data_IF_670075033654
#
_entry.id   IF_670075033654
#
_cell.length_a   1.000
_cell.length_b   1.000
_cell.length_c   1.000
_cell.angle_alpha   90.00
_cell.angle_beta   90.00
_cell.angle_gamma   90.00
#
_symmetry.space_group_name_H-M   'P 1'
#
loop_
_entity.id
_entity.type
_entity.pdbx_description
1 polymer ?
#
# COMPACT_ATOMS: atom_id res chain seq x y z
N UNK A 1 -47.47 -30.65 -23.66
CA UNK A 1 -47.91 -30.27 -22.73
C UNK A 1 -46.64 -29.79 -22.49
N UNK A 2 -46.36 -28.17 -22.61
CA UNK A 2 -45.48 -26.88 -22.20
C UNK A 2 -45.02 -26.99 -20.49
N UNK A 3 -44.27 -27.25 -20.25
CA UNK A 3 -43.60 -26.81 -19.17
C UNK A 3 -42.05 -25.60 -19.42
N UNK A 4 -42.33 -24.79 -19.06
CA UNK A 4 -41.33 -23.67 -19.51
C UNK A 4 -40.19 -23.74 -18.54
N UNK A 5 -39.11 -23.78 -19.11
CA UNK A 5 -37.13 -23.37 -18.67
C UNK A 5 -37.20 -21.59 -18.57
N UNK A 6 -37.34 -21.20 -17.39
CA UNK A 6 -37.47 -20.18 -16.84
C UNK A 6 -35.55 -19.82 -16.59
N UNK A 7 -35.15 -19.40 -17.81
CA UNK A 7 -33.62 -18.94 -17.30
C UNK A 7 -33.88 -18.16 -17.12
N UNK A 8 -33.13 -17.59 -15.52
CA UNK A 8 -32.59 -16.44 -14.87
C UNK A 8 -31.14 -16.27 -14.94
N UNK A 9 -30.82 -15.17 -16.16
CA UNK A 9 -30.11 -14.56 -16.07
C UNK A 9 -29.55 -13.30 -15.54
N UNK A 10 -28.36 -14.11 -14.42
CA UNK A 10 -27.85 -13.33 -13.00
C UNK A 10 -27.02 -12.35 -13.98
N UNK A 11 -27.22 -10.85 -13.71
CA UNK A 11 -26.40 -9.64 -13.87
C UNK A 11 -25.66 -10.00 -13.35
N UNK A 12 -24.24 -10.59 -13.86
CA UNK A 12 -22.93 -10.12 -12.21
C UNK A 12 -22.64 -8.74 -13.27
N UNK A 13 -22.81 -7.99 -11.86
CA UNK A 13 -22.74 -6.40 -11.97
C UNK A 13 -20.83 -6.38 -11.67
N UNK A 14 -20.40 -6.22 -13.07
CA UNK A 14 -18.78 -5.61 -13.21
C UNK A 14 -18.49 -5.05 -11.91
N UNK A 15 -18.86 -4.73 -10.70
CA UNK A 15 -18.43 -3.85 -9.56
C UNK A 15 -16.88 -3.63 -10.30
N UNK A 16 -16.34 -2.40 -11.31
CA UNK A 16 -15.64 -1.65 -11.34
C UNK A 16 -14.67 -1.31 -10.19
N UNK A 17 -13.69 -1.91 -9.95
CA UNK A 17 -12.60 -1.77 -9.19
C UNK A 17 -11.96 -0.78 -9.01
N UNK A 18 -12.73 0.43 -8.62
CA UNK A 18 -12.24 1.91 -8.79
C UNK A 18 -11.03 1.21 -7.55
N UNK A 19 -9.41 1.96 -8.20
CA UNK A 19 -8.34 2.07 -7.21
C UNK A 19 -8.63 2.57 -5.96
N UNK A 20 -8.76 1.84 -4.20
CA UNK A 20 -9.12 2.39 -3.38
C UNK A 20 -8.27 3.26 -2.99
N UNK A 21 -9.12 4.74 -2.70
CA UNK A 21 -8.08 5.65 -2.21
C UNK A 21 -7.46 5.18 -0.77
N UNK A 22 -6.42 6.41 -0.79
CA UNK A 22 -5.31 6.19 0.41
C UNK A 22 -6.46 6.57 1.64
N UNK A 23 -7.35 7.28 1.78
CA UNK A 23 -8.43 7.52 2.52
C UNK A 23 -9.46 6.23 3.13
N UNK A 24 -9.92 5.41 1.69
CA UNK A 24 -10.66 4.51 1.73
C UNK A 24 -9.88 3.69 2.77
N UNK A 25 -8.32 3.18 2.40
CA UNK A 25 -7.53 2.11 2.74
C UNK A 25 -7.58 2.84 4.63
N UNK A 26 -7.43 3.78 4.89
CA UNK A 26 -7.14 4.24 6.18
C UNK A 26 -8.57 4.12 6.68
N UNK A 27 -9.95 4.17 6.43
CA UNK A 27 -11.08 3.99 6.70
C UNK A 27 -11.33 2.68 6.88
N UNK A 28 -10.87 1.44 6.58
CA UNK A 28 -11.18 0.58 6.36
C UNK A 28 -10.52 0.00 7.91
N UNK A 29 -8.93 0.19 8.06
CA UNK A 29 -7.90 0.20 8.30
C UNK A 29 -8.52 0.63 10.26
N UNK A 30 -9.18 1.74 10.48
CA UNK A 30 -9.93 2.65 11.57
C UNK A 30 -10.80 2.63 11.90
N UNK A 31 -11.78 2.11 11.20
CA UNK A 31 -13.13 2.07 11.55
C UNK A 31 -13.91 3.73 11.15
N UNK A 32 -13.31 4.67 11.10
CA UNK A 32 -13.46 5.97 10.91
C UNK A 32 -14.07 5.87 9.26
N UNK A 33 -15.65 6.98 9.39
CA UNK A 33 -15.82 7.21 8.16
C UNK A 33 -14.45 7.83 7.27
N UNK A 34 -14.67 7.60 5.74
CA UNK A 34 -13.87 8.24 4.69
C UNK A 34 -13.90 9.82 4.83
N UNK A 35 -14.96 9.92 4.84
CA UNK A 35 -15.54 11.73 5.17
C UNK A 35 -14.22 12.11 6.25
N UNK A 36 -14.42 11.26 7.33
CA UNK A 36 -13.67 12.11 8.44
C UNK A 36 -11.99 11.59 8.55
N UNK A 37 -11.46 10.69 7.71
CA UNK A 37 -10.20 10.20 7.37
C UNK A 37 -10.10 11.49 6.00
N UNK A 38 -10.76 11.68 5.79
CA UNK A 38 -10.62 13.10 4.45
C UNK A 38 -9.83 13.70 5.09
N UNK A 39 -10.57 14.74 6.28
CA UNK A 39 -10.79 15.77 7.38
C UNK A 39 -9.49 15.55 7.85
N UNK A 40 -9.31 14.45 8.90
CA UNK A 40 -7.88 14.53 9.38
C UNK A 40 -6.58 14.23 8.41
N UNK A 41 -6.87 13.92 7.34
CA UNK A 41 -5.76 13.75 6.45
C UNK A 41 -5.46 15.17 5.58
N UNK A 42 -6.45 16.20 5.88
CA UNK A 42 -6.11 17.49 5.18
C UNK A 42 -5.57 18.66 5.95
N UNK A 43 -5.13 18.03 7.30
CA UNK A 43 -5.03 18.61 8.72
C UNK A 43 -3.67 18.07 9.26
N UNK A 44 -2.02 17.41 8.73
CA UNK A 44 -1.57 16.31 9.53
C UNK A 44 -0.91 16.64 10.72
N UNK A 45 -1.04 17.95 10.81
CA UNK A 45 -0.51 18.72 12.18
C UNK A 45 -1.57 19.14 13.25
N UNK A 46 -3.01 19.10 12.93
CA UNK A 46 -3.62 19.59 13.26
C UNK A 46 -3.63 18.65 15.16
N UNK A 47 -3.84 16.96 14.91
CA UNK A 47 -3.98 15.97 16.18
C UNK A 47 -2.64 14.47 16.24
N UNK A 48 -2.40 14.33 17.20
CA UNK A 48 -2.16 12.65 17.08
C UNK A 48 -2.64 12.05 16.02
N UNK A 49 -3.72 12.01 15.60
CA UNK A 49 -5.06 10.85 15.32
C UNK A 49 -4.32 11.63 13.99
N UNK A 50 -4.31 12.67 13.19
CA UNK A 50 -3.92 13.29 12.18
C UNK A 50 -2.47 13.01 11.47
N UNK A 51 -1.35 13.12 12.56
CA UNK A 51 0.04 12.72 12.41
C UNK A 51 -0.37 11.39 11.97
N UNK A 52 -1.05 10.43 12.90
CA UNK A 52 -0.23 8.76 12.24
C UNK A 52 -1.05 9.01 11.15
N UNK A 53 -2.85 9.24 11.00
CA UNK A 53 -3.36 8.48 9.16
C UNK A 53 -2.41 9.67 8.53
N UNK A 54 -1.22 10.69 8.48
CA UNK A 54 -1.12 10.87 6.84
C UNK A 54 0.87 10.04 7.06
N UNK A 55 0.80 9.79 7.97
CA UNK A 55 2.29 8.61 8.13
C UNK A 55 1.64 7.64 7.60
N UNK A 56 0.28 6.94 7.75
CA UNK A 56 -0.16 5.41 6.94
C UNK A 56 -0.43 6.03 5.46
N UNK A 57 -1.23 7.04 5.24
CA UNK A 57 -1.42 8.08 3.94
C UNK A 57 0.08 8.09 3.13
N UNK A 58 1.12 8.60 3.56
CA UNK A 58 2.72 8.35 2.77
C UNK A 58 2.71 6.88 2.68
N UNK A 59 3.01 6.12 3.65
CA UNK A 59 3.38 5.08 3.54
C UNK A 59 2.56 3.88 2.27
N UNK A 60 1.30 3.99 2.36
CA UNK A 60 0.58 3.27 1.38
C UNK A 60 0.66 4.41 0.17
N UNK A 61 1.00 5.50 -0.02
CA UNK A 61 1.43 5.93 -1.69
C UNK A 61 2.58 5.47 -1.83
N UNK A 62 3.47 5.48 -1.16
CA UNK A 62 5.27 5.12 -0.99
C UNK A 62 5.04 3.48 -1.48
N UNK A 63 3.96 2.69 -1.19
CA UNK A 63 3.63 1.34 -1.40
C UNK A 63 3.39 0.79 -2.90
N UNK A 64 2.68 1.73 -3.63
CA UNK A 64 1.42 1.71 -4.76
C UNK A 64 2.89 2.00 -5.70
N UNK A 65 3.48 2.97 -5.68
CA UNK A 65 4.75 3.35 -6.43
C UNK A 65 5.92 2.65 -6.55
N UNK A 66 6.03 1.59 -5.21
CA UNK A 66 6.52 0.03 -5.80
C UNK A 66 6.23 -0.63 -6.38
N UNK A 67 5.17 -0.72 -6.35
CA UNK A 67 3.86 -1.19 -6.98
C UNK A 67 4.36 -1.55 -8.37
N UNK A 68 3.55 0.11 -8.78
CA UNK A 68 4.06 0.05 -10.22
C UNK A 68 5.30 -0.17 -10.64
N UNK A 69 6.58 0.43 -10.05
CA UNK A 69 7.72 0.25 -10.51
C UNK A 69 7.62 -1.42 -10.88
N UNK A 70 7.29 -2.38 -9.98
CA UNK A 70 7.37 -3.84 -10.02
C UNK A 70 6.45 -4.48 -11.17
N UNK A 71 5.53 -3.99 -11.61
CA UNK A 71 4.14 -3.96 -12.60
C UNK A 71 5.30 -3.50 -13.60
N UNK A 72 5.88 -2.23 -13.96
CA UNK A 72 6.94 -2.12 -14.95
C UNK A 72 7.97 -2.98 -15.04
N UNK A 73 8.35 -3.62 -14.40
CA UNK A 73 9.79 -4.50 -14.20
C UNK A 73 9.37 -5.69 -15.27
N UNK A 74 7.89 -6.26 -14.22
CA UNK A 74 7.06 -7.72 -15.10
C UNK A 74 7.11 -7.63 -16.17
N UNK A 75 6.21 -6.47 -16.60
CA UNK A 75 5.98 -6.24 -18.40
C UNK A 75 6.92 -6.28 -18.63
N UNK A 76 8.05 -5.71 -18.95
CA UNK A 76 9.34 -5.76 -19.47
C UNK A 76 10.28 -6.75 -19.40
N UNK A 77 10.10 -8.15 -18.12
CA UNK A 77 10.37 -9.24 -18.22
C UNK A 77 9.66 -10.21 -17.40
N UNK A 78 8.90 -10.43 -18.01
CA UNK A 78 7.61 -11.58 -17.46
C UNK A 78 8.53 -12.89 -17.10
N UNK A 79 9.42 -13.16 -17.78
CA UNK A 79 10.23 -14.56 -16.96
C UNK A 79 11.05 -14.19 -15.30
N UNK A 80 10.94 -13.23 -15.29
CA UNK A 80 11.40 -12.62 -14.06
C UNK A 80 10.88 -12.76 -13.00
N UNK A 81 9.04 -12.48 -13.43
CA UNK A 81 8.22 -12.33 -12.31
C UNK A 81 8.29 -13.14 -10.83
N UNK A 82 8.94 -14.51 -11.02
CA UNK A 82 8.74 -15.22 -10.07
C UNK A 82 9.45 -14.74 -8.74
N UNK A 83 10.59 -14.46 -9.36
CA UNK A 83 11.87 -13.97 -9.00
C UNK A 83 11.86 -12.68 -8.01
N UNK A 84 11.35 -11.51 -8.82
CA UNK A 84 11.28 -10.47 -8.32
C UNK A 84 10.33 -10.21 -7.23
N UNK A 85 9.08 -11.44 -7.43
CA UNK A 85 7.86 -10.69 -6.14
C UNK A 85 8.76 -11.62 -5.19
N UNK A 86 9.10 -12.53 -5.33
CA UNK A 86 9.75 -13.39 -4.03
C UNK A 86 11.00 -12.37 -3.21
N UNK A 87 11.70 -11.77 -4.38
CA UNK A 87 12.72 -10.66 -3.80
C UNK A 87 12.10 -9.48 -3.39
N UNK A 88 10.84 -8.89 -3.89
CA UNK A 88 10.00 -7.92 -2.87
C UNK A 88 9.80 -8.24 -1.65
N UNK A 89 8.88 -9.63 -1.62
CA UNK A 89 7.85 -10.02 -0.51
C UNK A 89 8.87 -10.56 0.46
N UNK A 90 10.02 -10.99 0.48
CA UNK A 90 11.41 -11.12 1.43
C UNK A 90 11.72 -9.66 1.80
N UNK A 91 11.95 -9.41 1.28
CA UNK A 91 12.43 -7.39 1.66
C UNK A 91 11.37 -6.72 2.69
N UNK A 92 9.94 -6.90 1.87
CA UNK A 92 9.40 -6.41 2.89
C UNK A 92 8.83 -6.68 4.18
N UNK A 93 9.03 -8.35 4.18
CA UNK A 93 9.26 -8.79 5.52
C UNK A 93 10.86 -8.56 6.22
N UNK A 94 11.64 -8.20 5.83
CA UNK A 94 12.53 -7.61 6.72
C UNK A 94 12.51 -6.29 7.25
N UNK A 95 11.78 -5.44 5.63
CA UNK A 95 11.72 -3.63 6.45
C UNK A 95 10.77 -3.74 7.58
N UNK A 96 9.64 -4.59 7.63
CA UNK A 96 8.43 -4.19 8.40
C UNK A 96 8.84 -5.02 9.70
N UNK A 97 10.11 -5.97 9.88
CA UNK A 97 10.33 -6.17 11.18
C UNK A 97 11.70 -5.53 11.67
N UNK A 98 12.39 -4.73 10.68
CA UNK A 98 13.20 -3.65 11.23
C UNK A 98 12.70 -2.64 11.48
N UNK A 99 11.61 -2.29 11.06
CA UNK A 99 10.93 -0.90 11.14
C UNK A 99 10.12 -0.77 12.52
N UNK A 100 9.55 -2.11 12.86
CA UNK A 100 9.04 -2.29 14.20
C UNK A 100 10.03 -2.18 15.41
N UNK A 101 10.89 -2.99 15.23
CA UNK A 101 12.35 -3.10 16.13
C UNK A 101 12.79 -1.30 16.07
N UNK A 102 12.51 -0.47 15.16
CA UNK A 102 13.13 0.87 15.71
C UNK A 102 12.30 1.66 16.06
N UNK A 103 10.47 1.67 15.67
CA UNK A 103 9.91 2.08 16.20
C UNK A 103 9.67 1.68 18.17
N UNK A 104 9.83 0.32 18.32
CA UNK A 104 9.40 0.19 19.70
C UNK A 104 10.96 0.19 20.50
N UNK A 105 11.84 0.73 19.64
CA UNK A 105 13.07 1.59 20.63
C UNK A 105 12.71 2.56 21.05
N UNK A 106 12.16 3.54 20.13
CA UNK A 106 12.36 4.85 19.99
C UNK A 106 10.75 5.55 20.52
N UNK A 107 9.37 4.55 20.23
CA UNK A 107 8.70 4.97 20.79
C UNK A 107 7.72 4.14 22.21
N UNK A 108 8.33 2.87 22.64
CA UNK A 108 8.26 1.94 23.18
C UNK A 108 6.43 1.78 22.76
N UNK A 109 5.21 1.80 23.63
CA UNK A 109 3.45 1.32 23.56
C UNK A 109 3.26 2.90 23.21
N UNK A 110 3.88 3.52 23.40
CA UNK A 110 3.53 5.26 22.97
C UNK A 110 2.15 5.37 21.72
N UNK A 111 1.69 6.32 21.67
CA UNK A 111 0.73 6.43 20.54
C UNK A 111 0.89 6.49 19.56
N UNK A 112 2.22 7.53 19.34
CA UNK A 112 2.73 7.74 18.29
C UNK A 112 4.06 6.49 17.51
N UNK A 113 3.89 5.65 18.03
CA UNK A 113 4.94 4.24 17.72
C UNK A 113 4.35 4.08 16.39
N UNK A 114 2.70 3.70 16.04
CA UNK A 114 2.27 3.37 14.69
C UNK A 114 3.01 4.40 13.17
N UNK A 115 3.16 5.87 13.95
CA UNK A 115 3.50 6.85 12.87
C UNK A 115 5.31 6.34 12.42
N UNK A 116 5.40 6.60 13.82
CA UNK A 116 7.19 6.15 13.33
C UNK A 116 7.52 4.62 12.78
N UNK A 117 6.74 3.74 12.94
CA UNK A 117 6.94 2.21 12.32
C UNK A 117 6.15 2.79 10.18
N UNK A 118 5.38 3.42 10.34
CA UNK A 118 5.27 3.86 9.00
C UNK A 118 5.51 4.81 8.29
N UNK A 119 6.41 6.02 8.99
CA UNK A 119 7.62 6.30 8.55
C UNK A 119 9.08 5.76 8.09
N UNK A 120 9.13 5.21 8.84
CA UNK A 120 10.46 4.17 8.55
C UNK A 120 9.79 3.32 7.30
N UNK A 121 8.77 2.76 7.10
CA UNK A 121 8.81 2.13 6.27
C UNK A 121 8.81 2.32 4.83
N UNK A 122 7.76 3.67 4.92
CA UNK A 122 8.39 4.93 3.95
C UNK A 122 9.17 5.26 3.07
N UNK A 123 10.17 5.21 4.14
CA UNK A 123 11.58 5.68 3.72
C UNK A 123 12.42 4.85 3.01
N UNK A 124 11.96 3.44 3.68
CA UNK A 124 12.46 2.60 3.39
C UNK A 124 12.38 1.87 1.97
N UNK A 125 10.84 2.07 1.71
CA UNK A 125 10.29 1.67 0.55
C UNK A 125 10.65 2.55 -0.54
N UNK A 126 10.75 3.99 -0.86
CA UNK A 126 11.05 4.73 -1.61
C UNK A 126 12.77 4.85 -1.92
N UNK A 127 13.46 4.15 -1.26
CA UNK A 127 14.71 3.84 -1.22
C UNK A 127 14.61 2.60 -2.09
N UNK A 128 13.78 1.41 -1.98
CA UNK A 128 13.90 0.31 -2.94
C UNK A 128 13.33 0.60 -3.91
N UNK A 129 12.04 1.57 -3.98
CA UNK A 129 11.64 2.17 -5.65
C UNK A 129 12.64 2.62 -6.21
N UNK A 130 13.36 3.68 -5.94
CA UNK A 130 14.52 3.90 -6.64
C UNK A 130 15.72 3.14 -7.54
N UNK A 131 16.17 2.08 -6.43
CA UNK A 131 16.78 1.16 -6.70
C UNK A 131 16.36 0.05 -7.95
N UNK A 132 15.35 -0.09 -7.50
CA UNK A 132 14.54 -0.94 -8.81
C UNK A 132 14.64 0.04 -10.30
N UNK A 133 13.89 0.88 -10.12
CA UNK A 133 13.82 2.08 -11.09
C UNK A 133 15.53 1.87 -11.88
N UNK A 134 16.55 2.45 -10.86
CA UNK A 134 17.77 2.66 -11.90
C UNK A 134 18.31 1.07 -12.27
N UNK A 135 17.62 -0.12 -11.79
CA UNK A 135 18.03 -0.82 -12.54
C UNK A 135 17.24 -1.03 -13.80
N UNK A 136 16.42 -0.98 -13.83
CA UNK A 136 15.65 -0.55 -15.22
C UNK A 136 16.55 -0.21 -16.37
N UNK A 137 16.61 1.42 -15.72
CA UNK A 137 17.13 2.32 -16.91
C UNK A 137 18.87 1.52 -17.15
N UNK A 138 19.49 0.84 -16.28
CA UNK A 138 20.58 0.47 -16.88
C UNK A 138 20.89 -0.82 -17.64
N UNK A 139 19.44 -2.01 -18.27
CA UNK A 139 19.16 -2.37 -18.69
C UNK A 139 18.69 -2.39 -20.34
N UNK A 140 18.58 -1.04 -20.44
CA UNK A 140 17.82 -0.38 -21.43
C UNK A 140 19.22 0.25 -22.92
N UNK A 141 20.49 0.04 -22.54
CA UNK A 141 21.46 0.24 -23.44
C UNK A 141 22.13 -1.32 -23.73
#
# INVERSE_FOLDING_TARGET
>A
MKKHILWMLLAVSAVAVADQSPADEISARSGLPASEVTALLNNCDGSQTSMNFCAWRDQIVAERELQQVVDEQVAAHPERKGALDARITKWKKARDASCEKSSRREWGDGSMRPAAQAICATASTKKMTKKLSATASRRSF
#
